data_IF_416154248911
#
_entry.id   IF_416154248911
#
_cell.length_a   1.000
_cell.length_b   1.000
_cell.length_c   1.000
_cell.angle_alpha   90.00
_cell.angle_beta   90.00
_cell.angle_gamma   90.00
#
_symmetry.space_group_name_H-M   'P 1'
#
loop_
_entity.id
_entity.type
_entity.pdbx_description
1 polymer ?
#
# COMPACT_ATOMS: atom_id res chain seq x y z
N UNK A 1 -21.58 -1.58 -19.64
CA UNK A 1 -20.75 -1.62 -18.22
C UNK A 1 -19.68 -2.60 -18.95
N UNK A 2 -18.60 -2.33 -18.85
CA UNK A 2 -17.63 -3.43 -19.09
C UNK A 2 -17.79 -4.18 -18.06
N UNK A 3 -17.90 -5.38 -18.24
CA UNK A 3 -17.40 -6.43 -16.95
C UNK A 3 -15.95 -6.85 -16.93
N UNK A 4 -15.16 -7.10 -15.91
CA UNK A 4 -13.79 -7.60 -15.90
C UNK A 4 -13.43 -8.82 -14.69
N UNK A 5 -13.35 -9.87 -14.99
CA UNK A 5 -13.33 -11.05 -14.52
C UNK A 5 -12.23 -11.47 -13.44
N UNK A 6 -12.50 -11.44 -12.29
CA UNK A 6 -11.24 -11.24 -11.45
C UNK A 6 -10.77 -13.01 -10.64
N UNK A 7 -9.80 -13.55 -10.26
CA UNK A 7 -9.38 -14.62 -9.51
C UNK A 7 -8.82 -13.48 -8.30
N UNK A 8 -9.23 -14.44 -7.11
CA UNK A 8 -8.13 -13.90 -6.01
C UNK A 8 -7.73 -15.61 -5.74
N UNK A 9 -6.01 -15.03 -5.60
CA UNK A 9 -5.01 -15.81 -5.21
C UNK A 9 -4.57 -15.42 -3.41
N UNK A 10 -5.04 -16.40 -2.83
CA UNK A 10 -5.17 -15.77 -1.43
C UNK A 10 -6.28 -15.39 -0.60
N UNK A 11 -6.94 -16.52 -0.02
CA UNK A 11 -8.77 -16.35 0.54
C UNK A 11 -8.36 -15.88 1.92
N UNK A 12 -7.37 -15.52 2.63
CA UNK A 12 -7.32 -15.04 4.11
C UNK A 12 -8.00 -13.16 3.79
N UNK A 13 -7.71 -12.65 5.20
CA UNK A 13 -7.92 -11.33 5.39
C UNK A 13 -8.23 -10.58 3.97
N UNK A 14 -7.21 -10.50 3.32
CA UNK A 14 -6.99 -9.40 2.36
C UNK A 14 -8.16 -9.55 0.94
N UNK A 15 -7.96 -11.12 0.60
CA UNK A 15 -8.87 -11.36 -0.31
C UNK A 15 -10.27 -11.16 -0.13
N UNK A 16 -10.50 -11.36 1.61
CA UNK A 16 -11.92 -11.42 1.60
C UNK A 16 -12.09 -9.60 1.53
N UNK A 17 -11.27 -8.77 1.86
CA UNK A 17 -11.85 -7.36 1.89
C UNK A 17 -12.01 -6.56 0.10
N UNK A 18 -10.99 -7.19 -0.65
CA UNK A 18 -10.99 -7.43 -1.64
C UNK A 18 -12.55 -8.16 -2.15
N UNK A 19 -13.02 -9.42 -1.62
CA UNK A 19 -14.17 -9.61 -2.33
C UNK A 19 -15.26 -8.70 -1.67
N UNK A 20 -15.20 -8.30 -0.51
CA UNK A 20 -16.31 -7.40 -0.29
C UNK A 20 -16.51 -6.10 -0.78
N UNK A 21 -15.40 -5.61 -1.37
CA UNK A 21 -15.08 -4.32 -2.61
C UNK A 21 -15.87 -4.41 -3.44
N UNK A 22 -15.58 -5.72 -4.63
CA UNK A 22 -16.77 -6.27 -5.09
C UNK A 22 -18.13 -6.46 -4.80
N UNK A 23 -18.32 -6.65 -4.06
CA UNK A 23 -19.90 -6.92 -3.20
C UNK A 23 -20.49 -5.49 -3.09
N UNK A 24 -19.56 -4.73 -2.62
CA UNK A 24 -20.22 -2.88 -2.17
C UNK A 24 -20.27 -2.60 -3.58
N UNK A 25 -19.74 -3.05 -4.85
CA UNK A 25 -19.79 -2.31 -6.22
C UNK A 25 -20.69 -1.20 -6.75
N UNK A 26 -21.84 -1.69 -6.54
CA UNK A 26 -23.29 -0.92 -6.59
C UNK A 26 -23.18 0.80 -5.71
N UNK A 27 -22.41 0.97 -4.46
CA UNK A 27 -21.77 1.79 -3.95
C UNK A 27 -21.21 3.20 -4.76
N UNK A 28 -20.54 2.85 -6.08
CA UNK A 28 -20.51 3.95 -6.71
C UNK A 28 -21.14 4.19 -7.52
N UNK A 29 -20.99 5.18 -8.08
CA UNK A 29 -22.08 6.37 -9.47
C UNK A 29 -21.19 6.43 -10.40
N UNK A 30 -21.27 6.23 -11.87
CA UNK A 30 -20.86 7.10 -12.84
C UNK A 30 -19.86 6.22 -13.46
N UNK A 31 -19.87 5.00 -12.82
CA UNK A 31 -18.83 3.87 -13.50
C UNK A 31 -18.97 3.45 -14.85
N UNK A 32 -18.71 3.14 -15.71
CA UNK A 32 -18.66 2.12 -16.91
C UNK A 32 -18.38 0.86 -16.69
N UNK A 33 -17.55 0.22 -15.65
CA UNK A 33 -16.94 -0.92 -15.52
C UNK A 33 -17.76 -1.57 -14.44
N UNK A 34 -17.74 -3.06 -14.08
CA UNK A 34 -18.04 -4.30 -13.23
C UNK A 34 -17.07 -4.96 -12.78
N UNK A 35 -16.78 -5.08 -11.69
CA UNK A 35 -15.99 -6.54 -10.91
C UNK A 35 -16.92 -7.56 -11.25
N UNK A 36 -16.01 -8.61 -11.30
CA UNK A 36 -17.05 -9.99 -11.66
C UNK A 36 -15.82 -11.29 -10.30
N UNK A 37 -16.55 -11.73 -9.47
CA UNK A 37 -15.80 -12.97 -8.95
C UNK A 37 -15.94 -13.45 -9.39
N UNK A 38 -14.82 -14.46 -10.23
CA UNK A 38 -15.10 -15.53 -11.47
C UNK A 38 -14.69 -16.59 -10.83
N UNK A 39 -13.07 -16.80 -9.68
CA UNK A 39 -12.44 -17.69 -9.39
C UNK A 39 -11.69 -17.64 -8.13
N UNK A 40 -11.17 -18.31 -7.53
CA UNK A 40 -10.27 -18.31 -5.58
C UNK A 40 -9.69 -18.98 -5.86
N UNK A 41 -8.36 -19.17 -5.39
CA UNK A 41 -7.06 -19.99 -4.82
C UNK A 41 -6.76 -19.64 -3.55
N UNK A 42 -6.88 -20.76 -2.92
CA UNK A 42 -5.41 -20.94 -1.70
C UNK A 42 -5.84 -22.65 -1.42
N UNK A 43 -4.00 -22.72 -0.59
CA UNK A 43 -4.05 -24.23 -0.24
C UNK A 43 -5.02 -24.85 0.99
N UNK A 44 -5.62 -23.83 1.57
CA UNK A 44 -6.66 -23.72 2.49
C UNK A 44 -7.95 -24.23 1.95
N UNK A 45 -8.73 -24.81 1.60
CA UNK A 45 -9.85 -25.11 1.37
C UNK A 45 -10.89 -25.01 2.28
N UNK A 46 -10.97 -24.78 3.30
CA UNK A 46 -11.75 -24.26 3.95
C UNK A 46 -12.23 -22.99 4.20
N UNK A 47 -11.74 -22.26 3.91
CA UNK A 47 -11.72 -20.82 3.28
C UNK A 47 -12.75 -20.44 2.09
N UNK A 48 -12.49 -21.42 1.34
CA UNK A 48 -13.76 -21.52 0.24
C UNK A 48 -15.16 -20.99 0.62
N UNK A 49 -15.82 -21.49 1.88
CA UNK A 49 -17.08 -21.77 1.84
C UNK A 49 -17.66 -19.95 2.04
N UNK A 50 -16.88 -19.34 2.89
CA UNK A 50 -17.73 -17.89 2.81
C UNK A 50 -17.76 -17.39 1.48
N UNK A 51 -16.45 -17.59 0.50
CA UNK A 51 -16.94 -17.11 -0.84
C UNK A 51 -17.75 -17.28 -1.88
N UNK A 52 -17.87 -18.79 -1.60
CA UNK A 52 -19.03 -19.64 -2.40
C UNK A 52 -20.42 -19.20 -2.04
N UNK A 53 -20.76 -18.76 -1.05
CA UNK A 53 -21.80 -18.49 -0.21
C UNK A 53 -22.61 -16.77 -0.72
N UNK A 54 -21.41 -16.03 -0.74
CA UNK A 54 -22.01 -14.69 -1.04
C UNK A 54 -21.31 -14.41 -2.69
N UNK A 55 -20.93 -15.18 -3.45
CA UNK A 55 -20.26 -14.82 -4.70
C UNK A 55 -21.08 -16.07 -5.92
N UNK A 56 -21.85 -16.61 -5.76
CA UNK A 56 -22.48 -17.27 -7.18
C UNK A 56 -21.97 -17.01 -8.86
N UNK A 57 -21.32 -16.39 -8.77
CA UNK A 57 -20.30 -16.11 -10.06
C UNK A 57 -19.14 -17.06 -10.05
N UNK A 58 -18.58 -17.38 -8.87
CA UNK A 58 -17.10 -18.15 -8.98
C UNK A 58 -17.51 -19.63 -9.46
N UNK A 59 -16.81 -19.90 -10.60
CA UNK A 59 -16.50 -20.55 -11.70
C UNK A 59 -15.64 -21.82 -11.11
N UNK A 60 -14.64 -21.43 -10.71
CA UNK A 60 -13.43 -22.08 -10.38
C UNK A 60 -12.68 -21.78 -8.61
N UNK A 61 -12.88 -22.89 -7.94
CA UNK A 61 -12.01 -22.51 -6.40
C UNK A 61 -11.37 -24.17 -6.39
N UNK A 62 -10.25 -23.67 -6.69
CA UNK A 62 -9.27 -24.79 -6.41
C UNK A 62 -7.97 -24.32 -5.37
N UNK A 63 -6.97 -25.26 -5.31
CA UNK A 63 -5.44 -24.85 -4.43
C UNK A 63 -4.52 -24.95 -4.96
N UNK A 64 -4.59 -25.11 -6.69
CA UNK A 64 -3.52 -24.75 -7.69
C UNK A 64 -4.11 -23.19 -8.34
N UNK A 65 -3.10 -22.35 -7.71
CA UNK A 65 -3.43 -21.18 -8.75
C UNK A 65 -3.39 -21.20 -10.26
N UNK A 66 -2.56 -22.51 -10.69
CA UNK A 66 -2.42 -22.76 -12.14
C UNK A 66 -3.57 -22.52 -13.08
N UNK A 67 -4.51 -23.01 -12.49
CA UNK A 67 -5.87 -23.50 -12.85
C UNK A 67 -6.84 -22.04 -13.08
N UNK A 68 -6.67 -20.83 -12.05
CA UNK A 68 -6.97 -19.27 -12.53
C UNK A 68 -6.09 -19.12 -13.62
N UNK A 69 -4.83 -19.27 -14.00
CA UNK A 69 -4.24 -18.49 -14.53
C UNK A 69 -4.78 -19.36 -16.33
N UNK A 70 -4.98 -20.68 -16.68
CA UNK A 70 -5.27 -21.20 -17.33
C UNK A 70 -6.57 -21.04 -18.05
N UNK A 71 -7.33 -20.36 -16.92
CA UNK A 71 -9.03 -20.24 -17.09
C UNK A 71 -9.47 -19.39 -17.56
N UNK A 72 -10.43 -19.20 -19.21
CA UNK A 72 -10.86 -18.62 -19.62
C UNK A 72 -11.41 -17.47 -19.21
N UNK A 73 -12.51 -17.65 -18.22
CA UNK A 73 -12.83 -17.32 -17.47
C UNK A 73 -12.34 -15.31 -16.58
N UNK A 74 -11.31 -15.46 -16.10
CA UNK A 74 -10.12 -15.11 -15.68
C UNK A 74 -9.70 -13.40 -16.41
N UNK A 75 -9.80 -12.36 -16.69
CA UNK A 75 -8.85 -11.64 -17.22
C UNK A 75 -8.31 -10.85 -16.23
N UNK A 76 -8.33 -10.80 -14.75
CA UNK A 76 -7.32 -10.50 -13.73
C UNK A 76 -7.55 -10.68 -12.21
N UNK A 77 -6.17 -11.11 -12.14
CA UNK A 77 -5.75 -11.39 -10.50
C UNK A 77 -5.61 -10.34 -9.35
N UNK A 78 -6.04 -10.50 -8.53
CA UNK A 78 -5.71 -10.15 -7.26
C UNK A 78 -4.77 -10.65 -6.43
N UNK A 79 -3.84 -10.77 -5.97
CA UNK A 79 -3.00 -12.09 -5.31
C UNK A 79 -2.26 -11.29 -4.18
N UNK A 80 -2.62 -11.53 -2.97
CA UNK A 80 -2.46 -11.28 -1.57
C UNK A 80 -2.06 -12.74 -1.14
N UNK A 81 -0.52 -12.86 -1.20
CA UNK A 81 0.31 -14.21 -0.44
C UNK A 81 1.40 -14.01 0.61
N UNK A 82 1.61 -14.29 1.37
CA UNK A 82 3.00 -14.10 1.98
C UNK A 82 3.92 -13.43 1.29
N UNK A 83 5.08 -12.87 1.42
CA UNK A 83 5.90 -11.84 0.57
C UNK A 83 6.89 -12.72 -0.33
N UNK A 84 7.32 -14.13 0.02
CA UNK A 84 7.83 -15.03 0.07
C UNK A 84 7.89 -15.75 -1.79
N UNK A 85 6.32 -15.62 -1.41
CA UNK A 85 5.61 -16.52 -2.67
C UNK A 85 5.08 -14.83 -4.36
N UNK A 86 5.97 -13.96 -3.82
CA UNK A 86 5.44 -13.07 -4.35
C UNK A 86 6.30 -12.64 -6.19
N UNK A 87 7.26 -13.13 -5.79
CA UNK A 87 7.57 -13.28 -7.17
C UNK A 87 7.66 -14.22 -8.34
N UNK A 88 7.49 -15.22 -7.76
CA UNK A 88 6.90 -16.71 -8.63
C UNK A 88 5.71 -16.48 -9.09
N UNK A 89 5.07 -16.11 -8.13
CA UNK A 89 3.40 -16.33 -8.11
C UNK A 89 3.07 -14.79 -9.31
N UNK A 90 3.80 -13.50 -9.18
CA UNK A 90 3.46 -12.91 -10.25
C UNK A 90 4.12 -12.31 -11.52
N UNK A 91 5.22 -13.45 -11.23
CA UNK A 91 5.65 -13.82 -12.72
C UNK A 91 5.20 -14.43 -13.45
N UNK A 92 4.47 -15.87 -12.90
CA UNK A 92 3.78 -16.86 -13.44
C UNK A 92 2.06 -15.70 -13.93
N UNK A 93 1.60 -15.13 -13.31
CA UNK A 93 0.34 -14.62 -13.82
C UNK A 93 0.39 -13.33 -14.93
N UNK A 94 1.78 -12.60 -14.81
CA UNK A 94 2.48 -12.00 -15.91
C UNK A 94 2.37 -13.06 -17.22
N UNK A 95 3.24 -13.82 -16.73
CA UNK A 95 3.16 -14.75 -18.34
C UNK A 95 2.17 -15.29 -18.98
N UNK A 96 1.18 -15.73 -17.62
CA UNK A 96 -0.30 -16.14 -18.77
C UNK A 96 -0.99 -14.75 -19.22
N UNK A 97 -0.48 -13.66 -19.28
CA UNK A 97 -1.57 -12.56 -19.77
C UNK A 97 -2.38 -12.26 -19.11
N UNK A 98 -2.45 -12.46 -17.75
CA UNK A 98 -3.44 -11.74 -16.78
C UNK A 98 -3.24 -10.73 -16.29
N UNK A 99 -4.02 -9.88 -15.71
CA UNK A 99 -3.78 -8.25 -15.42
C UNK A 99 -3.35 -8.82 -14.17
N UNK A 100 -2.60 -7.93 -13.07
CA UNK A 100 -2.13 -7.98 -11.96
C UNK A 100 -2.50 -6.72 -11.41
N UNK A 101 -3.44 -7.14 -9.69
CA UNK A 101 -3.53 -6.05 -8.96
C UNK A 101 -2.89 -6.89 -7.62
N UNK A 102 -1.22 -6.37 -7.59
CA UNK A 102 -0.60 -7.92 -6.20
C UNK A 102 -0.27 -6.89 -4.62
N UNK A 103 -0.58 -7.25 -4.31
CA UNK A 103 -0.36 -7.09 -2.64
C UNK A 103 1.36 -6.83 -2.46
N UNK A 104 1.23 -5.15 -1.44
CA UNK A 104 2.48 -5.00 -1.33
C UNK A 104 3.16 -5.63 -0.21
N UNK A 105 4.78 -5.80 0.10
CA UNK A 105 6.01 -5.43 -1.02
C UNK A 105 5.56 -5.98 -1.79
N UNK A 106 6.29 -5.09 -3.16
CA UNK A 106 6.10 -6.09 -4.55
C UNK A 106 7.13 -7.10 -4.68
N UNK A 107 7.74 -7.65 -3.70
CA UNK A 107 8.23 -8.59 -3.68
C UNK A 107 9.09 -8.50 -2.44
N UNK A 108 9.96 -9.96 -1.86
CA UNK A 108 10.25 -10.05 -0.61
C UNK A 108 11.21 -9.56 -0.24
N UNK A 109 12.09 -8.99 -0.83
CA UNK A 109 13.55 -7.96 -1.51
C UNK A 109 13.60 -7.60 -2.70
N UNK A 110 14.53 -6.52 -2.75
CA UNK A 110 15.02 -5.42 -4.20
C UNK A 110 14.92 -6.59 -5.54
N UNK A 111 16.05 -7.68 -4.94
CA UNK A 111 16.05 -8.93 -6.15
C UNK A 111 14.98 -9.52 -6.93
N UNK A 112 13.70 -9.80 -6.06
CA UNK A 112 12.96 -9.91 -6.57
C UNK A 112 11.77 -9.39 -7.11
N UNK A 113 11.93 -7.57 -6.21
CA UNK A 113 10.73 -6.95 -6.96
C UNK A 113 11.57 -6.36 -8.31
N UNK A 114 13.04 -6.66 -8.81
CA UNK A 114 13.56 -6.59 -10.00
C UNK A 114 13.24 -6.90 -11.08
N UNK A 115 13.21 -8.83 -10.39
CA UNK A 115 12.80 -9.26 -11.98
C UNK A 115 11.82 -9.32 -11.84
N UNK A 116 10.44 -9.23 -11.17
CA UNK A 116 8.69 -8.38 -11.57
C UNK A 116 8.57 -7.38 -11.73
N UNK A 117 9.55 -6.06 -11.74
CA UNK A 117 9.28 -5.31 -12.77
C UNK A 117 9.95 -5.59 -14.33
N UNK A 118 11.05 -6.48 -14.37
CA UNK A 118 11.76 -6.88 -15.62
C UNK A 118 10.97 -7.73 -16.68
N UNK A 119 9.83 -8.56 -15.47
CA UNK A 119 9.19 -9.56 -16.45
C UNK A 119 8.04 -8.77 -16.68
N UNK A 120 7.61 -7.56 -15.91
CA UNK A 120 6.65 -6.54 -16.68
C UNK A 120 6.81 -5.97 -17.58
N UNK A 121 7.81 -5.08 -18.09
CA UNK A 121 8.63 -4.97 -19.30
C UNK A 121 8.61 -5.53 -20.33
N UNK A 122 8.95 -7.22 -20.11
CA UNK A 122 8.77 -8.06 -20.93
C UNK A 122 7.16 -8.30 -22.17
N UNK A 123 6.45 -8.05 -20.87
CA UNK A 123 4.84 -8.34 -21.00
C UNK A 123 4.28 -7.08 -21.24
N UNK A 124 4.44 -6.19 -22.28
CA UNK A 124 3.82 -4.64 -21.97
C UNK A 124 2.34 -4.61 -21.90
N UNK A 125 1.55 -5.49 -22.83
CA UNK A 125 0.07 -6.11 -22.94
C UNK A 125 -0.70 -6.40 -21.60
N UNK A 126 0.29 -6.75 -20.44
CA UNK A 126 -0.33 -7.43 -19.00
C UNK A 126 -0.30 -5.65 -18.03
N UNK A 127 -1.17 -5.41 -17.54
CA UNK A 127 -1.57 -4.61 -17.03
C UNK A 127 -1.22 -4.86 -15.39
N UNK A 128 -0.28 -4.31 -14.70
CA UNK A 128 0.49 -4.73 -13.08
C UNK A 128 0.30 -3.41 -12.34
N UNK A 129 -0.33 -3.47 -11.25
CA UNK A 129 0.00 -2.63 -10.08
C UNK A 129 -0.07 -3.23 -8.76
N UNK A 130 0.52 -2.81 -7.85
CA UNK A 130 0.95 -2.68 -6.39
C UNK A 130 -0.59 -2.15 -5.62
N UNK A 131 -0.81 -3.14 -4.72
CA UNK A 131 -1.79 -2.59 -4.12
C UNK A 131 -1.65 -1.55 -3.15
N UNK A 132 -2.13 -0.17 -2.22
CA UNK A 132 -1.56 0.58 -1.51
C UNK A 132 -3.08 1.67 -1.20
N UNK A 133 -4.07 1.54 -0.44
CA UNK A 133 -5.18 2.05 -0.35
C UNK A 133 -5.20 3.33 0.05
N UNK A 134 -4.34 3.79 1.25
CA UNK A 134 -4.40 5.22 2.07
C UNK A 134 -4.60 6.18 1.15
N UNK A 135 -3.74 6.63 -0.10
CA UNK A 135 -3.46 7.40 -0.76
C UNK A 135 -5.14 8.01 -1.58
N UNK A 136 -6.05 7.08 -1.52
CA UNK A 136 -7.39 7.37 -1.96
C UNK A 136 -8.09 7.36 -0.78
N UNK A 137 -7.86 8.38 0.36
CA UNK A 137 -8.37 8.98 1.63
C UNK A 137 -8.77 10.44 0.89
N UNK A 138 -9.44 11.28 1.37
CA UNK A 138 -9.68 12.50 0.78
C UNK A 138 -8.52 13.18 1.37
N UNK A 139 -7.86 13.17 2.29
CA UNK A 139 -7.05 13.77 2.96
C UNK A 139 -5.68 13.79 2.14
N UNK A 140 -5.37 12.52 1.62
CA UNK A 140 -4.40 12.42 1.24
C UNK A 140 -4.42 12.93 -0.45
N UNK A 141 -5.15 12.87 -0.65
CA UNK A 141 -5.75 13.78 -2.36
C UNK A 141 -5.82 15.18 -2.05
N UNK A 142 -6.33 15.54 -1.17
CA UNK A 142 -5.44 17.07 -0.90
C UNK A 142 -4.11 17.57 -0.65
N UNK A 143 -3.27 16.43 0.05
CA UNK A 143 -2.28 16.18 0.24
C UNK A 143 -1.20 16.37 -1.13
N UNK A 144 -1.86 15.70 -2.35
CA UNK A 144 -1.05 15.26 -3.56
C UNK A 144 -1.44 16.32 -4.42
N UNK A 145 -2.99 16.80 -4.26
CA UNK A 145 -3.45 18.34 -4.90
C UNK A 145 -2.45 19.42 -4.52
N UNK A 146 -2.25 19.71 -3.48
CA UNK A 146 -1.51 20.66 -2.92
C UNK A 146 0.59 20.51 -3.77
N UNK A 147 0.95 18.98 -3.65
CA UNK A 147 2.53 18.84 -3.97
C UNK A 147 2.70 19.44 -5.37
N UNK A 148 1.11 18.75 -6.58
CA UNK A 148 0.96 18.87 -7.83
C UNK A 148 1.32 20.62 -7.99
N UNK A 149 0.29 21.18 -7.19
CA UNK A 149 0.17 22.76 -7.79
C UNK A 149 1.33 23.80 -7.10
N UNK A 150 2.44 22.54 -6.51
CA UNK A 150 3.76 23.46 -5.93
C UNK A 150 3.07 24.71 -4.60
N UNK A 151 2.09 24.23 -4.27
CA UNK A 151 1.79 25.36 -3.14
C UNK A 151 2.53 25.92 -1.79
N UNK A 152 3.75 24.88 -2.09
CA UNK A 152 4.55 24.69 -0.16
C UNK A 152 5.41 26.04 -0.29
N UNK A 153 5.78 26.11 -1.88
CA UNK A 153 7.24 27.02 -1.67
C UNK A 153 8.49 25.76 -1.76
N UNK A 154 9.31 26.60 -1.43
CA UNK A 154 10.76 25.87 -0.61
C UNK A 154 10.04 24.49 0.11
N UNK A 155 10.42 23.40 -0.16
CA UNK A 155 10.14 22.78 1.30
C UNK A 155 11.18 22.34 1.91
N UNK A 156 10.87 22.65 3.73
CA UNK A 156 11.70 22.78 4.52
C UNK A 156 11.43 21.14 5.23
N UNK A 157 10.58 20.38 5.62
CA UNK A 157 10.89 18.90 6.01
C UNK A 157 9.41 18.61 5.42
N UNK A 158 9.42 17.21 5.07
CA UNK A 158 8.03 16.00 5.01
C UNK A 158 8.27 15.65 6.74
N UNK A 159 7.20 15.11 7.09
CA UNK A 159 7.19 13.98 8.21
C UNK A 159 5.95 12.63 8.02
N UNK A 160 6.91 11.82 7.81
CA UNK A 160 5.34 10.81 7.07
C UNK A 160 5.19 9.48 7.39
N UNK A 161 4.44 8.74 7.94
CA UNK A 161 4.33 7.18 8.82
C UNK A 161 3.25 6.63 8.70
N UNK A 162 3.22 5.15 8.85
CA UNK A 162 2.10 4.43 8.94
C UNK A 162 2.17 3.60 10.19
N UNK A 163 1.63 3.74 11.18
CA UNK A 163 1.53 3.29 12.80
C UNK A 163 0.61 2.64 13.56
N UNK A 164 0.67 1.39 13.68
CA UNK A 164 -0.37 0.18 14.41
C UNK A 164 0.48 -0.08 15.89
N UNK A 165 -0.85 -0.72 16.49
CA UNK A 165 -0.16 -2.03 17.47
C UNK A 165 -0.69 -2.90 17.85
N UNK A 166 -0.68 -3.50 16.55
CA UNK A 166 -1.43 -5.13 16.30
C UNK A 166 -0.63 -5.93 16.54
N UNK A 167 0.85 -5.52 17.16
CA UNK A 167 1.55 -6.62 17.90
C UNK A 167 2.34 -6.27 19.33
N UNK A 168 1.88 -5.72 19.52
CA UNK A 168 2.04 -4.62 20.82
C UNK A 168 2.00 -5.78 22.27
N UNK A 169 0.84 -6.71 22.29
CA UNK A 169 0.82 -7.84 23.25
C UNK A 169 1.56 -8.67 22.90
N UNK A 170 2.62 -8.92 23.61
CA UNK A 170 3.94 -10.28 23.34
C UNK A 170 3.08 -11.47 23.19
N UNK A 171 1.94 -11.61 24.07
CA UNK A 171 1.42 -13.40 24.27
C UNK A 171 0.60 -13.54 22.80
N UNK A 172 0.54 -13.12 22.00
CA UNK A 172 -0.17 -13.07 20.70
C UNK A 172 0.78 -14.12 19.90
N UNK A 173 -0.03 -15.26 19.71
CA UNK A 173 0.90 -15.96 18.74
C UNK A 173 2.16 -15.92 17.67
N UNK A 174 3.02 -16.12 17.28
CA UNK A 174 3.92 -15.56 16.36
C UNK A 174 3.05 -16.19 14.72
N UNK A 175 2.73 -15.27 14.19
CA UNK A 175 2.60 -15.63 12.65
C UNK A 175 3.97 -15.64 11.43
N UNK A 176 3.58 -15.20 9.96
CA UNK A 176 4.10 -15.52 9.25
C UNK A 176 4.93 -14.47 8.92
N UNK A 177 4.82 -13.05 9.69
CA UNK A 177 4.64 -11.57 9.60
C UNK A 177 6.14 -11.32 10.31
N UNK A 178 6.76 -12.26 11.10
CA UNK A 178 7.71 -12.11 12.15
C UNK A 178 8.80 -13.65 11.95
N UNK A 179 8.15 -13.91 10.98
CA UNK A 179 9.63 -15.25 10.19
C UNK A 179 9.81 -14.72 8.72
N UNK A 180 11.36 -14.36 8.83
CA UNK A 180 12.35 -13.98 8.11
C UNK A 180 12.32 -15.02 6.76
N UNK A 181 11.97 -16.14 6.52
CA UNK A 181 11.82 -16.51 5.51
C UNK A 181 10.59 -16.53 4.32
N UNK A 182 9.44 -15.88 5.26
CA UNK A 182 8.25 -15.58 4.83
C UNK A 182 8.18 -13.91 4.78
N UNK A 183 8.55 -13.69 5.35
CA UNK A 183 8.28 -11.74 5.77
C UNK A 183 9.36 -11.13 4.65
N UNK A 184 10.75 -11.63 4.78
CA UNK A 184 11.91 -11.10 4.21
C UNK A 184 12.21 -10.07 5.43
N UNK A 185 13.40 -9.68 5.36
CA UNK A 185 14.76 -8.97 6.09
C UNK A 185 14.28 -7.35 6.64
N UNK A 186 13.04 -7.17 5.87
CA UNK A 186 12.46 -5.46 5.43
C UNK A 186 11.85 -5.52 6.88
N UNK A 187 10.98 -6.36 7.23
CA UNK A 187 10.29 -6.68 8.32
C UNK A 187 8.77 -5.71 8.31
N UNK A 188 9.04 -4.66 9.22
CA UNK A 188 8.03 -3.43 9.24
C UNK A 188 7.97 -2.67 8.00
N UNK A 189 9.09 -2.46 7.50
CA UNK A 189 9.81 -1.62 6.07
C UNK A 189 8.66 -2.25 5.54
N UNK A 190 8.63 -3.72 4.97
CA UNK A 190 7.98 -4.13 3.88
C UNK A 190 6.79 -4.75 3.87
N UNK A 191 6.02 -4.23 5.26
CA UNK A 191 5.15 -4.66 5.68
C UNK A 191 4.25 -3.39 5.39
N UNK A 192 4.45 -2.15 5.93
CA UNK A 192 3.88 -0.79 6.22
C UNK A 192 4.42 0.19 5.61
N UNK A 193 5.53 0.10 4.70
CA UNK A 193 6.26 1.18 4.05
C UNK A 193 5.94 1.57 2.85
N UNK A 194 5.44 1.04 2.44
CA UNK A 194 4.67 1.23 0.90
C UNK A 194 3.67 1.89 1.33
N UNK A 195 3.02 1.64 1.72
CA UNK A 195 1.61 2.82 2.28
C UNK A 195 2.32 4.06 2.69
N UNK A 196 3.26 4.47 3.16
CA UNK A 196 3.78 5.84 4.08
C UNK A 196 4.40 6.29 2.49
N UNK A 197 4.91 5.45 1.69
CA UNK A 197 5.87 6.17 0.43
C UNK A 197 5.44 6.34 -1.14
N UNK A 198 4.18 5.70 -1.00
CA UNK A 198 3.38 6.03 -2.05
C UNK A 198 2.95 7.89 -2.17
N UNK A 199 2.37 8.40 -1.57
CA UNK A 199 2.44 9.99 -1.76
C UNK A 199 3.57 10.38 -2.05
N UNK A 200 4.58 10.09 -1.46
CA UNK A 200 5.95 11.08 -1.85
C UNK A 200 6.40 10.16 -3.19
N UNK A 201 6.81 9.42 -3.33
CA UNK A 201 6.74 8.50 -4.49
C UNK A 201 6.29 9.09 -5.84
N UNK A 202 5.00 9.21 -5.69
CA UNK A 202 4.11 9.83 -6.71
C UNK A 202 4.14 11.66 -7.30
N UNK A 203 4.07 11.84 -5.81
CA UNK A 203 4.91 13.62 -6.01
C UNK A 203 6.13 13.57 -6.58
N UNK A 204 7.10 12.41 -6.89
CA UNK A 204 8.11 12.47 -7.57
C UNK A 204 9.67 12.86 -6.67
N UNK A 205 9.31 12.87 -5.39
CA UNK A 205 9.85 13.01 -4.31
C UNK A 205 11.23 11.72 -4.77
N UNK A 206 12.22 11.95 -4.79
CA UNK A 206 13.42 10.74 -5.08
C UNK A 206 14.43 11.06 -3.86
N UNK A 207 14.21 9.82 -3.03
CA UNK A 207 15.13 9.21 -1.68
C UNK A 207 16.50 9.47 -2.40
N UNK A 208 17.36 9.92 -1.67
CA UNK A 208 18.59 9.88 -2.17
C UNK A 208 19.89 8.96 -1.42
N UNK A 209 19.48 9.28 0.09
CA UNK A 209 20.82 8.81 0.81
C UNK A 209 19.63 8.75 2.29
N UNK A 210 19.86 7.33 2.86
CA UNK A 210 19.17 7.24 4.23
C UNK A 210 19.74 6.59 5.46
N UNK A 211 19.45 7.49 7.11
CA UNK A 211 19.84 6.79 7.73
C UNK A 211 18.81 6.26 8.64
N UNK A 212 19.20 5.23 9.11
CA UNK A 212 17.77 4.38 9.57
C UNK A 212 18.27 3.67 11.25
N UNK A 213 16.95 4.05 12.02
CA UNK A 213 17.53 3.20 13.10
C UNK A 213 15.97 2.02 12.99
N UNK A 214 16.55 0.52 13.09
CA UNK A 214 15.42 -0.35 12.74
C UNK A 214 15.37 -1.14 14.91
N UNK A 215 14.44 -1.49 14.97
CA UNK A 215 14.29 -1.90 16.50
C UNK A 215 13.41 -3.26 16.13
N UNK A 216 13.83 -4.50 17.57
CA UNK A 216 12.96 -5.57 17.19
C UNK A 216 13.09 -5.31 19.02
N UNK A 217 11.38 -5.01 19.19
CA UNK A 217 11.20 -5.04 20.71
C UNK A 217 10.41 -6.08 21.25
N UNK A 218 9.90 -6.96 20.48
CA UNK A 218 9.67 -8.33 20.74
C UNK A 218 10.45 -9.82 19.96
N UNK A 219 10.77 -10.32 21.08
CA UNK A 219 11.86 -10.93 20.46
C UNK A 219 11.54 -12.55 20.19
N UNK A 220 10.37 -12.69 20.99
CA UNK A 220 9.56 -14.38 20.83
C UNK A 220 8.17 -14.22 21.06
N UNK A 221 7.45 -15.17 20.63
CA UNK A 221 6.25 -15.28 20.97
C UNK A 221 5.92 -16.85 21.08
N UNK A 222 4.68 -17.09 21.18
CA UNK A 222 3.92 -18.27 21.35
C UNK A 222 4.42 -18.72 20.00
N UNK A 223 4.16 -20.30 20.32
CA UNK A 223 4.39 -21.00 18.41
C UNK A 223 2.86 -21.67 18.41
N UNK A 224 1.90 -21.72 19.56
CA UNK A 224 0.94 -22.19 19.59
C UNK A 224 1.00 -23.67 20.04
N UNK A 225 2.16 -24.21 20.08
CA UNK A 225 2.47 -25.94 20.26
C UNK A 225 3.11 -25.71 21.98
N UNK A 226 2.67 -24.84 22.77
CA UNK A 226 3.50 -25.03 24.38
C UNK A 226 4.53 -24.47 24.26
N UNK A 227 5.22 -24.07 22.99
CA UNK A 227 6.42 -23.45 23.33
C UNK A 227 6.61 -21.67 22.75
N UNK A 228 7.69 -21.50 22.58
CA UNK A 228 8.08 -19.73 22.26
C UNK A 228 8.97 -19.95 20.61
N UNK A 229 8.80 -19.16 19.87
CA UNK A 229 9.77 -19.40 18.60
C UNK A 229 10.12 -18.09 18.75
N UNK A 230 11.49 -17.71 17.72
CA UNK A 230 11.87 -15.89 18.10
C UNK A 230 11.25 -15.30 16.96
N UNK A 231 11.00 -14.52 17.06
CA UNK A 231 10.45 -12.76 15.88
C UNK A 231 11.82 -12.36 15.17
N UNK A 232 11.91 -12.71 14.33
CA UNK A 232 13.38 -12.85 13.74
C UNK A 232 13.10 -10.63 12.67
N UNK A 233 12.31 -10.72 12.41
CA UNK A 233 12.05 -9.35 11.17
C UNK A 233 12.20 -8.79 12.24
N UNK A 234 12.14 -6.71 11.64
CA UNK A 234 11.72 -6.06 12.48
C UNK A 234 10.66 -4.95 13.12
N UNK A 235 10.37 -4.76 14.23
CA UNK A 235 8.96 -4.29 14.65
C UNK A 235 8.98 -2.86 14.08
N UNK A 236 9.85 -1.90 14.21
CA UNK A 236 9.80 -0.57 13.87
C UNK A 236 11.09 -0.30 12.88
N UNK A 237 10.61 0.78 12.56
CA UNK A 237 11.70 1.88 11.77
C UNK A 237 11.46 3.22 11.94
N UNK A 238 12.59 3.28 12.42
CA UNK A 238 12.79 5.22 11.95
C UNK A 238 13.83 5.63 10.90
N UNK A 239 13.40 6.17 9.78
CA UNK A 239 14.30 6.68 8.28
C UNK A 239 14.22 8.05 8.66
N UNK A 240 15.65 8.43 8.79
CA UNK A 240 15.93 10.18 8.40
C UNK A 240 16.23 10.20 6.58
N UNK A 241 15.74 10.82 5.68
CA UNK A 241 15.85 10.54 4.79
C UNK A 241 16.27 11.65 3.36
N UNK A 242 17.34 11.89 3.12
CA UNK A 242 17.74 13.23 2.07
C UNK A 242 16.98 13.11 0.87
N UNK A 243 15.92 13.76 0.48
CA UNK A 243 14.75 13.89 -0.68
C UNK A 243 15.30 14.79 -1.20
N UNK A 244 14.87 14.83 -2.97
CA UNK A 244 14.92 15.26 -4.30
C UNK A 244 13.91 16.15 -4.42
N UNK A 245 13.53 17.04 -4.53
CA UNK A 245 11.87 17.73 -4.96
C UNK A 245 12.45 18.11 -6.33
N UNK A 246 11.36 17.50 -7.25
CA UNK A 246 11.45 17.29 -9.08
C UNK A 246 11.28 18.56 -9.35
N UNK A 247 10.44 19.66 -8.74
CA UNK A 247 10.21 21.21 -9.14
C UNK A 247 10.98 22.29 -9.18
N UNK A 248 12.05 22.14 -7.88
CA UNK A 248 13.37 23.04 -7.68
C UNK A 248 14.65 22.30 -7.47
N UNK A 249 14.68 21.10 -8.00
CA UNK A 249 16.21 20.22 -7.68
C UNK A 249 16.56 20.03 -6.24
N UNK A 250 15.91 21.21 -5.57
CA UNK A 250 16.94 20.92 -3.82
C UNK A 250 16.29 19.33 -3.66
N UNK A 251 17.35 19.62 -2.09
CA UNK A 251 17.14 18.11 -0.94
C UNK A 251 16.79 18.80 0.15
N UNK A 252 15.55 18.42 0.59
CA UNK A 252 15.07 18.56 1.89
C UNK A 252 15.15 17.11 2.85
N UNK A 253 14.95 17.03 4.18
CA UNK A 253 14.58 15.84 4.60
C UNK A 253 13.70 15.66 4.85
N UNK A 254 13.76 14.47 4.74
CA UNK A 254 12.10 13.33 5.46
C UNK A 254 12.04 12.52 6.35
N UNK A 255 11.20 12.50 7.45
CA UNK A 255 11.06 11.24 8.08
C UNK A 255 10.35 10.26 7.92
N UNK A 256 10.44 8.93 8.20
CA UNK A 256 9.46 7.88 8.03
C UNK A 256 9.39 7.05 9.25
N UNK A 257 8.73 7.02 9.73
CA UNK A 257 7.68 6.18 10.90
C UNK A 257 7.07 4.95 10.60
N UNK A 258 7.53 4.12 10.30
CA UNK A 258 6.62 2.74 10.02
C UNK A 258 7.24 1.79 11.04
N UNK A 259 6.08 2.05 11.96
CA UNK A 259 5.65 1.34 13.36
C UNK A 259 4.61 -0.12 13.52
N UNK A 260 4.57 -1.33 13.59
CA UNK A 260 3.82 -2.37 14.09
C UNK A 260 3.78 -2.15 15.53
N UNK A 261 4.66 -1.88 16.54
CA UNK A 261 4.84 -1.55 17.51
C UNK A 261 4.34 -0.13 18.40
N UNK A 262 3.47 0.61 18.63
CA UNK A 262 3.00 1.64 18.39
C UNK A 262 1.86 2.25 19.70
N UNK A 263 2.15 2.48 21.11
CA UNK A 263 1.15 2.28 21.84
C UNK A 263 0.32 3.33 21.93
N UNK A 264 -0.81 3.43 21.74
CA UNK A 264 -1.89 4.94 21.05
C UNK A 264 -2.45 4.58 20.01
N UNK A 265 -1.75 4.07 18.98
CA UNK A 265 -1.61 4.13 17.43
C UNK A 265 -2.44 2.64 17.32
N UNK A 266 -3.41 2.82 16.55
CA UNK A 266 -4.32 1.56 15.62
C UNK A 266 -3.98 1.55 14.24
N UNK A 267 -4.34 2.67 13.42
CA UNK A 267 -4.25 2.42 11.95
C UNK A 267 -4.15 4.42 11.51
N UNK A 268 -2.51 4.21 12.25
CA UNK A 268 -2.11 5.94 11.77
C UNK A 268 -1.55 5.79 10.87
N UNK A 269 -1.92 6.15 9.73
CA UNK A 269 -1.55 6.94 8.17
C UNK A 269 -1.33 8.81 8.73
N UNK A 270 0.10 8.93 8.69
CA UNK A 270 -0.11 10.25 8.67
C UNK A 270 0.86 10.92 7.71
N UNK A 271 0.72 12.53 7.05
CA UNK A 271 1.91 13.36 6.50
C UNK A 271 1.78 14.93 6.70
N UNK A 272 2.71 15.23 7.05
CA UNK A 272 3.22 16.69 7.18
C UNK A 272 4.01 17.27 6.29
N UNK A 273 3.56 18.12 5.55
CA UNK A 273 4.47 19.03 4.87
C UNK A 273 5.24 20.51 5.27
N UNK A 274 6.42 20.95 5.58
CA UNK A 274 6.29 22.14 6.32
C UNK A 274 7.33 22.75 4.62
N UNK A 275 6.40 24.03 4.37
CA UNK A 275 6.97 25.02 3.44
C UNK A 275 7.13 26.29 3.87
N UNK A 276 7.91 26.98 3.06
CA UNK A 276 7.88 28.48 2.95
C UNK A 276 6.55 29.45 2.77
N UNK A 277 5.98 29.04 1.94
CA UNK A 277 4.68 30.08 1.50
C UNK A 277 3.67 29.02 2.07
N UNK A 278 3.34 27.55 2.51
CA UNK A 278 2.23 26.80 3.13
C UNK A 278 2.48 25.67 3.76
N UNK A 279 1.87 24.93 4.47
CA UNK A 279 2.19 24.00 5.33
C UNK A 279 0.75 23.05 5.43
N UNK A 280 1.13 21.53 5.26
CA UNK A 280 0.16 21.21 5.61
C UNK A 280 0.15 19.59 6.58
N UNK A 281 -0.94 19.24 7.09
CA UNK A 281 -1.35 18.15 8.37
C UNK A 281 -2.09 17.12 8.06
N UNK A 282 -2.03 16.01 8.01
CA UNK A 282 -2.56 14.96 7.89
C UNK A 282 -2.58 13.80 8.78
N UNK A 283 -3.79 13.16 9.33
CA UNK A 283 -3.56 12.15 9.88
C UNK A 283 -4.88 11.18 9.89
N UNK A 284 -4.95 9.73 9.95
CA UNK A 284 -6.12 9.07 9.70
C UNK A 284 -7.06 9.09 10.80
N UNK A 285 -6.40 9.29 12.22
CA UNK A 285 -6.80 10.03 13.47
C UNK A 285 -8.27 10.76 12.68
N UNK A 286 -7.81 10.96 11.98
CA UNK A 286 -9.23 12.31 11.67
C UNK A 286 -9.50 12.60 10.89
N UNK A 287 -10.09 11.25 9.85
CA UNK A 287 -9.92 11.35 8.02
C UNK A 287 -10.95 12.60 7.65
N UNK A 288 -11.76 13.29 8.37
CA UNK A 288 -12.70 14.35 7.82
C UNK A 288 -12.03 15.27 7.68
N UNK A 289 -10.85 15.93 8.42
CA UNK A 289 -10.00 17.20 8.67
C UNK A 289 -9.00 17.24 8.26
N UNK A 290 -8.15 18.24 7.44
CA UNK A 290 -6.72 18.32 7.76
C UNK A 290 -5.98 19.86 8.04
N UNK A 291 -5.16 20.11 8.50
CA UNK A 291 -4.28 21.52 9.17
C UNK A 291 -4.13 22.23 7.39
N UNK A 292 -4.05 23.17 7.64
CA UNK A 292 -3.52 24.26 6.77
C UNK A 292 -2.89 25.46 7.11
N UNK A 293 -1.98 25.78 6.57
CA UNK A 293 -1.29 27.08 7.02
C UNK A 293 -0.58 27.84 5.98
N UNK A 294 -1.07 29.07 5.63
CA UNK A 294 -0.46 30.00 4.63
C UNK A 294 0.26 31.18 5.02
N UNK A 295 1.83 31.17 4.90
CA UNK A 295 2.31 31.88 5.45
C UNK A 295 2.23 33.77 4.56
N UNK A 296 1.82 34.21 5.60
CA UNK A 296 1.79 35.84 4.67
C UNK A 296 2.57 37.07 5.71
N UNK A 297 3.13 36.25 6.82
CA UNK A 297 3.58 36.96 7.36
C UNK A 297 3.10 37.53 8.82
N UNK A 298 3.67 37.77 10.06
CA UNK A 298 3.07 37.73 10.84
C UNK A 298 2.58 36.30 11.82
N UNK A 299 1.25 36.59 12.10
CA UNK A 299 0.95 35.57 13.35
C UNK A 299 0.55 34.10 11.79
N UNK A 300 0.85 32.83 12.90
CA UNK A 300 1.43 31.78 11.89
C UNK A 300 -0.20 30.89 12.78
N UNK A 301 -1.32 30.58 11.99
CA UNK A 301 -2.59 30.66 12.18
C UNK A 301 -2.66 28.62 11.53
N UNK A 302 -2.91 27.49 12.02
CA UNK A 302 -3.35 26.71 11.55
C UNK A 302 -4.90 26.46 11.30
N UNK A 303 -4.89 26.39 10.30
CA UNK A 303 -6.54 26.23 9.79
C UNK A 303 -7.41 24.71 9.72
N UNK A 304 -8.17 24.43 10.50
CA UNK A 304 -8.75 22.90 9.93
C UNK A 304 -9.53 23.14 9.10
N UNK A 305 -9.47 22.58 7.92
CA UNK A 305 -10.46 22.35 6.89
C UNK A 305 -10.79 20.83 7.08
N UNK A 306 -12.57 21.06 7.14
CA UNK A 306 -13.25 20.30 7.37
C UNK A 306 -13.18 19.58 5.88
N UNK A 307 -12.92 18.56 5.36
CA UNK A 307 -12.86 17.91 3.94
C UNK A 307 -13.87 17.62 3.26
N UNK A 308 -14.84 17.19 4.10
CA UNK A 308 -15.88 15.75 4.01
C UNK A 308 -15.07 14.84 3.65
N UNK A 309 -15.99 14.25 2.81
CA UNK A 309 -15.33 12.45 2.58
C UNK A 309 -15.41 12.35 0.61
N UNK A 310 -14.98 14.00 -0.20
CA UNK A 310 -14.73 13.67 -1.43
C UNK A 310 -13.86 12.87 -1.65
N UNK A 311 -14.53 12.17 -2.45
CA UNK A 311 -13.57 10.98 -3.17
C UNK A 311 -13.28 10.98 -4.51
N UNK A 312 -12.35 10.30 -4.92
CA UNK A 312 -11.87 10.28 -6.48
C UNK A 312 -12.98 9.49 -7.39
N UNK A 313 -13.48 8.69 -6.87
CA UNK A 313 -14.96 8.23 -7.84
C UNK A 313 -16.12 8.07 -6.77
N UNK A 314 -17.20 9.08 -7.33
CA UNK A 314 -18.33 9.30 -6.99
C UNK A 314 -19.03 7.93 -6.03
N UNK A 315 -19.63 8.06 -4.83
CA UNK A 315 -20.56 7.50 -3.96
C UNK A 315 -22.04 7.74 -3.72
N UNK A 316 -23.08 7.26 -4.03
CA UNK A 316 -24.38 7.10 -3.28
C UNK A 316 -24.42 8.17 -2.51
N UNK A 317 -23.38 7.78 -1.21
CA UNK A 317 -23.44 8.84 -0.06
C UNK A 317 -23.14 10.69 0.08
N UNK A 318 -21.88 10.52 -0.99
CA UNK A 318 -21.26 11.86 -1.43
C UNK A 318 -20.35 12.27 -0.46
N UNK A 319 -20.20 13.20 -0.01
CA UNK A 319 -19.15 13.77 1.42
C UNK A 319 -20.05 14.17 2.20
N UNK A 320 -20.71 13.76 2.63
CA UNK A 320 -21.79 13.59 3.70
C UNK A 320 -21.48 12.51 4.95
N UNK A 321 -21.56 11.16 4.89
CA UNK A 321 -21.25 10.61 6.16
C UNK A 321 -19.75 9.80 6.09
N UNK A 322 -19.83 8.50 7.26
CA UNK A 322 -17.99 8.15 7.15
C UNK A 322 -17.68 7.74 6.04
N UNK A 323 -16.10 8.03 6.00
CA UNK A 323 -15.56 7.18 5.34
C UNK A 323 -14.21 6.31 5.87
N UNK A 324 -13.94 4.94 5.53
CA UNK A 324 -13.03 4.29 6.94
C UNK A 324 -12.11 3.03 5.57
N UNK A 325 -11.24 2.64 6.44
CA UNK A 325 -10.87 1.61 5.27
C UNK A 325 -11.10 0.53 4.18
N UNK A 326 -12.52 -0.20 4.62
CA UNK A 326 -13.12 -0.62 3.41
C UNK A 326 -13.69 0.32 1.86
N UNK A 327 -13.13 1.97 2.70
CA UNK A 327 -13.85 2.70 1.40
C UNK A 327 -12.67 2.68 1.09
N UNK A 328 -11.25 2.82 1.12
CA UNK A 328 -10.32 3.56 0.49
C UNK A 328 -9.90 1.99 -0.44
N UNK A 329 -10.11 0.98 0.10
CA UNK A 329 -10.25 -0.42 -0.73
C UNK A 329 -10.84 0.00 -2.44
N UNK A 330 -12.59 0.24 -1.78
CA UNK A 330 -13.08 0.10 -2.77
C UNK A 330 -12.66 1.43 -3.90
N UNK A 331 -12.11 2.23 -3.31
CA UNK A 331 -11.47 3.69 -4.34
C UNK A 331 -10.44 3.04 -4.90
N UNK A 332 -9.44 2.58 -4.61
CA UNK A 332 -8.31 1.71 -4.88
C UNK A 332 -8.80 0.62 -6.12
N UNK A 333 -9.88 0.02 -6.15
CA UNK A 333 -10.29 -0.80 -7.23
C UNK A 333 -10.84 -0.49 -7.88
N UNK A 334 -11.35 0.87 -7.81
CA UNK A 334 -12.40 1.51 -8.61
C UNK A 334 -10.70 2.51 -9.79
N UNK A 335 -10.15 2.94 -9.04
CA UNK A 335 -9.23 3.03 -9.88
C UNK A 335 -7.82 2.33 -10.84
N UNK A 336 -7.85 1.09 -10.37
CA UNK A 336 -7.28 -0.43 -10.89
C UNK A 336 -8.02 -0.62 -12.40
N UNK A 337 -9.50 -0.53 -12.21
CA UNK A 337 -10.21 -0.88 -12.81
C UNK A 337 -10.33 -0.16 -14.36
N UNK A 338 -10.46 1.61 -13.39
CA UNK A 338 -10.99 2.96 -14.57
C UNK A 338 -9.51 2.84 -15.27
N UNK A 339 -7.95 2.52 -14.73
CA UNK A 339 -6.88 2.90 -15.42
C UNK A 339 -6.44 1.54 -16.71
N UNK A 340 -7.12 0.41 -16.31
CA UNK A 340 -7.09 -0.70 -17.28
C UNK A 340 -8.27 -0.29 -18.20
N UNK A 341 -9.30 0.08 -18.01
CA UNK A 341 -10.11 0.11 -19.17
C UNK A 341 -10.16 1.40 -20.35
N UNK A 342 -9.71 2.32 -19.35
CA UNK A 342 -9.44 3.92 -19.98
C UNK A 342 -8.37 4.15 -20.44
N UNK A 343 -6.97 3.71 -19.62
CA UNK A 343 -5.62 4.05 -19.61
C UNK A 343 -5.07 4.91 -19.06
N UNK A 344 -6.04 5.73 -18.27
CA UNK A 344 -5.55 7.11 -17.37
C UNK A 344 -6.47 7.55 -16.75
N UNK A 345 -6.43 7.57 -15.14
CA UNK A 345 -6.73 7.78 -14.50
C UNK A 345 -6.06 9.61 -13.20
N UNK A 346 -7.15 9.83 -12.55
CA UNK A 346 -6.30 11.19 -12.22
C UNK A 346 -5.53 10.68 -10.95
N UNK A 347 -5.67 9.66 -10.21
CA UNK A 347 -4.61 9.23 -9.18
C UNK A 347 -4.44 7.50 -9.44
N UNK A 348 -3.90 6.87 -10.12
CA UNK A 348 -3.71 5.01 -9.68
C UNK A 348 -3.27 4.54 -8.79
N UNK A 349 -3.29 3.18 -9.37
CA UNK A 349 -2.53 3.11 -7.95
C UNK A 349 -0.97 2.76 -8.19
N UNK A 350 -0.28 1.94 -7.29
CA UNK A 350 1.10 1.92 -7.25
C UNK A 350 1.78 1.58 -8.35
N UNK A 351 2.71 2.04 -9.25
CA UNK A 351 3.31 1.46 -10.50
C UNK A 351 4.68 0.54 -9.86
N UNK A 352 4.89 -0.52 -11.09
CA UNK A 352 5.69 -1.46 -10.66
C UNK A 352 6.76 -0.48 -10.26
N UNK A 353 7.40 0.02 -10.97
CA UNK A 353 8.44 1.39 -11.11
C UNK A 353 8.64 1.88 -9.47
N UNK A 354 7.78 2.40 -9.26
CA UNK A 354 7.52 2.97 -7.58
C UNK A 354 7.25 2.17 -6.48
N UNK A 355 7.04 0.94 -6.67
CA UNK A 355 7.23 -0.33 -5.68
C UNK A 355 8.31 -0.69 -6.07
N UNK A 356 9.09 -0.48 -7.24
CA UNK A 356 10.61 -0.76 -7.00
C UNK A 356 11.44 0.39 -6.07
N UNK A 357 11.38 1.32 -6.46
CA UNK A 357 12.05 2.84 -5.83
C UNK A 357 11.86 2.37 -3.95
N UNK A 358 10.37 1.56 -4.04
CA UNK A 358 10.12 1.63 -1.69
C UNK A 358 11.39 0.65 -1.67
N UNK A 359 11.58 -1.15 -2.50
CA UNK A 359 12.70 -1.52 -2.17
C UNK A 359 13.82 -0.97 -2.46
N UNK A 360 14.27 -0.25 -2.81
CA UNK A 360 15.92 0.28 -2.94
C UNK A 360 15.91 1.34 -1.91
N UNK A 361 14.76 1.98 -1.39
CA UNK A 361 14.86 2.66 -0.07
C UNK A 361 14.98 1.82 1.79
N UNK A 362 14.52 0.80 1.22
CA UNK A 362 14.52 -0.61 2.21
C UNK A 362 15.59 -0.98 2.38
N UNK A 363 16.16 -1.91 1.53
CA UNK A 363 17.58 -2.34 0.92
C UNK A 363 18.79 -1.16 1.92
N UNK A 364 18.35 -0.23 1.27
CA UNK A 364 19.33 1.05 1.85
C UNK A 364 19.54 0.77 3.16
N UNK A 365 18.57 1.27 4.01
CA UNK A 365 17.70 1.44 5.44
C UNK A 365 18.32 0.27 6.44
N UNK A 366 18.39 -1.29 5.32
CA UNK A 366 18.92 -2.39 6.12
C UNK A 366 20.93 -1.47 5.97
N UNK A 367 21.30 -1.45 5.11
CA UNK A 367 22.34 -1.27 5.47
C UNK A 367 22.76 -0.48 6.15
N UNK A 368 22.27 0.61 6.26
CA UNK A 368 22.38 2.03 7.21
C UNK A 368 22.31 1.73 8.68
N UNK A 369 21.22 0.95 9.13
CA UNK A 369 20.97 -0.30 10.30
C UNK A 369 22.24 -1.26 10.54
N UNK A 370 22.84 -1.17 9.65
CA UNK A 370 24.16 -2.47 10.10
C UNK A 370 25.39 -1.66 10.43
N UNK A 371 25.56 -1.08 9.29
CA UNK A 371 26.84 0.28 9.74
C UNK A 371 26.95 1.16 10.12
N UNK A 372 25.35 1.19 10.83
CA UNK A 372 25.21 3.07 12.01
C UNK A 372 25.69 3.96 11.32
N UNK A 373 25.58 4.19 9.75
CA UNK A 373 25.79 4.99 8.85
C UNK A 373 24.79 5.28 8.10
N UNK A 374 24.64 6.63 7.35
CA UNK A 374 24.07 7.04 6.23
C UNK A 374 24.34 6.60 5.24
N UNK A 375 23.31 5.72 4.10
CA UNK A 375 23.54 5.35 3.21
C UNK A 375 23.25 5.65 1.52
N UNK A 376 23.52 5.83 0.62
CA UNK A 376 23.07 6.44 -0.96
C UNK A 376 22.28 5.41 -1.09
N UNK A 377 21.53 5.45 -1.92
CA UNK A 377 20.21 4.59 -2.33
C UNK A 377 20.67 4.76 -4.07
N UNK A 378 20.57 3.73 -4.63
CA UNK A 378 21.10 3.28 -5.44
C UNK A 378 20.11 2.23 -6.37
#
# INVERSE_FOLDING_TARGET
MKEIRFGIIGCGLMGREFASAIARWCHLLEVDFKPVLAGICDTNPALFGWYQQHFPTIKVATKEYADLLKSPDIDAIYCALPHNLHQKVYIDIIRAGKHLLGEKPFGIDLPAATAIVDEVKKNPKTFVRCSSEFPFAPGPQRVIKAIQENRFGRIIEVNCGFMHSSDLNPDKPINWKRMIDLNGEYGCLGDLGMHALHVPLRAGWKPKRVFAHLNKIVTERPDGKGGKAPCKTWDNGSLYVDTVNPFDGRTFPMTYRIYRIAPGETDTWFIEVLGTKSSIRFSSRNMKSLQFMEYSGGAQTWQDENLGYETIYKTITGSIFEFGFSDMILQMWAAFMDELVHGKVPYGCVRPEEALESHRLFTAALESQRTRQAVEIR
#
